data_IF_224388343979
#
_entry.id   IF_224388343979
#
_cell.length_a   1.000
_cell.length_b   1.000
_cell.length_c   1.000
_cell.angle_alpha   90.00
_cell.angle_beta   90.00
_cell.angle_gamma   90.00
#
_symmetry.space_group_name_H-M   'P 1'
#
loop_
_entity.id
_entity.type
_entity.pdbx_description
1 polymer ?
#
# COMPACT_ATOMS: atom_id res chain seq x y z
N UNK A 1 -43.30 -23.72 -16.97
CA UNK A 1 -42.88 -22.08 -16.84
C UNK A 1 -41.87 -22.04 -15.63
N UNK A 2 -41.79 -22.88 -14.84
CA UNK A 2 -40.19 -22.52 -13.94
C UNK A 2 -38.49 -22.60 -14.26
N UNK A 3 -38.67 -23.05 -15.39
CA UNK A 3 -37.38 -23.57 -15.68
C UNK A 3 -36.74 -21.74 -16.56
N UNK A 4 -37.41 -21.56 -17.23
CA UNK A 4 -36.91 -20.39 -18.17
C UNK A 4 -36.49 -19.37 -17.10
N UNK A 5 -37.09 -19.41 -16.16
CA UNK A 5 -37.18 -18.04 -14.87
C UNK A 5 -35.58 -18.64 -13.86
N UNK A 6 -35.37 -20.00 -13.98
CA UNK A 6 -33.75 -20.12 -13.20
C UNK A 6 -32.54 -19.60 -14.08
N UNK A 7 -33.16 -19.97 -15.36
CA UNK A 7 -32.42 -19.70 -16.58
C UNK A 7 -31.58 -18.17 -16.93
N UNK A 8 -32.42 -17.49 -16.57
CA UNK A 8 -31.95 -16.07 -16.27
C UNK A 8 -31.66 -15.40 -15.20
N UNK A 9 -31.67 -15.74 -14.08
CA UNK A 9 -31.02 -15.71 -12.79
C UNK A 9 -29.14 -16.21 -12.71
N UNK A 10 -29.01 -17.58 -13.37
CA UNK A 10 -28.02 -17.96 -13.49
C UNK A 10 -26.87 -17.14 -14.49
N UNK A 11 -27.26 -16.19 -15.30
CA UNK A 11 -26.48 -15.71 -16.28
C UNK A 11 -26.28 -13.69 -15.32
N UNK A 12 -26.53 -14.07 -14.19
CA UNK A 12 -25.75 -12.50 -13.20
C UNK A 12 -24.51 -13.69 -13.47
N UNK A 13 -23.48 -12.76 -13.95
CA UNK A 13 -22.02 -12.88 -14.20
C UNK A 13 -21.31 -12.37 -12.43
N UNK A 14 -21.30 -14.05 -12.30
CA UNK A 14 -20.48 -14.25 -11.02
C UNK A 14 -19.07 -13.52 -11.76
N UNK A 15 -18.14 -12.39 -11.28
CA UNK A 15 -17.60 -12.08 -12.04
C UNK A 15 -16.57 -13.01 -11.39
N UNK A 16 -15.81 -13.87 -11.99
CA UNK A 16 -15.05 -14.68 -11.89
C UNK A 16 -14.26 -14.48 -10.68
N UNK A 17 -14.47 -14.71 -9.48
CA UNK A 17 -13.80 -14.74 -8.07
C UNK A 17 -12.14 -15.16 -8.37
N UNK A 18 -11.32 -13.92 -8.64
CA UNK A 18 -10.34 -13.88 -9.31
C UNK A 18 -9.46 -14.87 -8.16
N UNK A 19 -8.79 -16.04 -8.58
CA UNK A 19 -8.33 -17.15 -7.56
C UNK A 19 -7.27 -16.53 -7.03
N UNK A 20 -7.58 -15.99 -6.07
CA UNK A 20 -6.55 -15.34 -4.90
C UNK A 20 -5.13 -16.17 -5.14
N UNK A 21 -4.52 -15.47 -6.38
CA UNK A 21 -3.23 -16.04 -6.85
C UNK A 21 -2.14 -16.88 -4.99
N UNK A 22 -1.98 -17.69 -5.33
CA UNK A 22 -1.15 -18.34 -3.81
C UNK A 22 -0.63 -17.67 -3.40
N UNK A 23 -0.55 -16.64 -2.47
CA UNK A 23 0.82 -15.67 -2.14
C UNK A 23 1.43 -16.36 -0.94
N UNK A 24 2.68 -16.90 -1.91
CA UNK A 24 4.06 -17.29 -1.23
C UNK A 24 4.97 -16.49 -1.07
N UNK A 25 5.13 -15.43 -0.31
CA UNK A 25 6.31 -15.02 0.10
C UNK A 25 7.49 -15.57 0.02
N UNK A 26 8.65 -14.91 -0.69
CA UNK A 26 9.82 -15.28 -0.33
C UNK A 26 10.49 -15.35 0.83
N UNK A 27 11.67 -15.83 1.37
CA UNK A 27 12.34 -15.42 2.13
C UNK A 27 12.44 -13.75 2.92
N UNK A 28 13.20 -13.45 1.92
CA UNK A 28 13.28 -12.01 1.89
C UNK A 28 11.95 -11.59 2.40
N UNK A 29 10.59 -11.73 1.51
CA UNK A 29 9.70 -10.76 1.54
C UNK A 29 8.88 -11.50 3.05
N UNK A 30 9.11 -12.45 3.69
CA UNK A 30 8.61 -13.18 4.83
C UNK A 30 9.12 -12.20 6.13
N UNK A 31 10.20 -11.74 5.85
CA UNK A 31 11.02 -10.90 6.60
C UNK A 31 10.29 -9.39 6.37
N UNK A 32 10.52 -9.13 5.78
CA UNK A 32 10.10 -7.63 5.29
C UNK A 32 8.39 -7.63 5.84
N UNK A 33 7.68 -8.59 5.58
CA UNK A 33 6.32 -8.38 6.23
C UNK A 33 6.20 -8.31 7.51
N UNK A 34 7.22 -9.18 8.35
CA UNK A 34 7.31 -9.51 9.89
C UNK A 34 7.61 -7.64 10.05
N UNK A 35 8.43 -7.07 9.62
CA UNK A 35 9.01 -5.79 9.67
C UNK A 35 7.91 -5.06 9.70
N UNK A 36 7.54 -5.07 8.31
CA UNK A 36 6.03 -3.76 8.00
C UNK A 36 5.01 -4.62 9.29
N UNK A 37 4.50 -5.42 9.43
CA UNK A 37 3.36 -5.23 10.37
C UNK A 37 3.77 -5.13 11.63
N UNK A 38 4.74 -5.74 12.22
CA UNK A 38 5.50 -4.80 13.82
C UNK A 38 5.59 -3.27 13.52
N UNK A 39 5.82 -2.76 12.57
CA UNK A 39 5.80 -1.03 12.23
C UNK A 39 4.55 -0.90 12.67
N UNK A 40 3.76 -1.23 11.50
CA UNK A 40 2.04 -1.05 11.73
C UNK A 40 1.88 -1.08 13.46
N UNK A 41 1.59 -2.24 13.74
CA UNK A 41 0.72 -2.35 14.51
C UNK A 41 2.03 -1.21 15.75
N UNK A 42 2.55 -0.76 16.10
CA UNK A 42 3.19 0.04 16.41
C UNK A 42 2.96 1.09 15.99
N UNK A 43 2.93 1.59 15.73
CA UNK A 43 2.76 2.79 15.14
C UNK A 43 1.58 3.78 14.70
N UNK A 44 0.57 2.91 14.68
CA UNK A 44 -1.18 2.91 14.64
C UNK A 44 -1.23 2.86 16.27
N UNK A 45 -1.53 4.39 16.82
CA UNK A 45 -2.34 4.64 17.94
C UNK A 45 -3.52 5.08 18.09
N UNK A 46 -3.73 5.57 16.83
CA UNK A 46 -5.28 6.27 16.68
C UNK A 46 -5.57 5.64 15.19
N UNK A 47 -6.82 5.56 14.70
CA UNK A 47 -7.66 4.91 13.11
C UNK A 47 -7.58 3.36 13.54
N UNK A 48 -7.67 3.02 12.39
CA UNK A 48 -7.82 1.43 11.76
C UNK A 48 -7.20 1.58 10.65
N UNK A 49 -6.01 0.38 10.43
CA UNK A 49 -5.90 0.04 9.16
C UNK A 49 -5.86 -1.68 8.68
N UNK A 50 -6.09 -2.32 7.77
CA UNK A 50 -6.62 -3.23 7.15
C UNK A 50 -6.06 -3.60 6.05
N UNK A 51 -4.71 -4.81 6.36
CA UNK A 51 -4.78 -5.61 5.03
C UNK A 51 -5.60 -6.69 4.85
N UNK A 52 -5.37 -7.11 3.51
CA UNK A 52 -6.43 -8.06 3.08
C UNK A 52 -5.08 -8.74 2.14
N UNK A 53 -4.98 -9.70 2.29
CA UNK A 53 -3.50 -10.61 1.98
C UNK A 53 -4.02 -11.68 1.28
N UNK A 54 -4.28 -11.95 0.25
CA UNK A 54 -4.43 -13.48 -0.30
C UNK A 54 -5.65 -14.67 0.28
N UNK A 55 -6.75 -13.73 1.04
CA UNK A 55 -7.59 -14.11 1.95
C UNK A 55 -7.69 -14.09 3.73
N UNK A 56 -5.95 -13.78 4.18
CA UNK A 56 -5.85 -13.35 5.48
C UNK A 56 -6.22 -11.64 5.54
N UNK A 57 -6.53 -12.01 6.93
CA UNK A 57 -6.91 -10.23 7.19
C UNK A 57 -6.09 -9.94 8.41
N UNK A 58 -5.04 -8.74 8.24
CA UNK A 58 -4.45 -8.15 9.17
C UNK A 58 -5.03 -7.21 9.78
N UNK A 59 -5.41 -6.60 11.38
CA UNK A 59 -6.04 -5.46 11.44
C UNK A 59 -4.98 -4.78 12.40
N UNK A 60 -4.77 -3.43 12.22
CA UNK A 60 -3.83 -2.90 12.48
C UNK A 60 -4.77 -1.74 13.36
N UNK A 61 -5.33 -1.82 14.64
CA UNK A 61 -6.05 -0.70 15.01
C UNK A 61 -5.64 -0.09 16.44
N UNK A 62 -5.81 1.32 16.87
CA UNK A 62 -5.12 2.24 17.70
C UNK A 62 -6.18 2.10 18.93
N UNK A 63 -5.50 2.25 19.95
CA UNK A 63 -6.45 2.56 21.03
C UNK A 63 -7.16 3.65 21.42
N UNK A 64 -6.14 4.59 20.91
CA UNK A 64 -6.42 6.43 20.82
C UNK A 64 -7.84 6.52 20.35
N UNK A 65 -8.34 7.12 20.75
CA UNK A 65 -10.14 7.75 20.15
C UNK A 65 -9.53 9.22 19.29
N UNK A 66 -8.19 9.84 19.13
CA UNK A 66 -8.43 11.30 18.24
C UNK A 66 -8.52 10.70 16.96
N UNK A 67 -8.64 9.87 16.52
CA UNK A 67 -9.10 9.49 15.22
C UNK A 67 -9.86 8.31 14.50
N UNK A 68 -11.28 7.95 14.34
CA UNK A 68 -12.14 7.21 13.58
C UNK A 68 -12.08 6.48 12.60
N UNK A 69 -11.05 7.07 11.78
CA UNK A 69 -11.07 6.68 10.22
C UNK A 69 -10.51 5.43 10.16
N UNK A 70 -10.94 4.80 9.09
CA UNK A 70 -11.21 3.21 8.46
C UNK A 70 -10.57 3.33 7.62
N UNK A 71 -8.72 2.47 7.16
CA UNK A 71 -8.75 2.17 5.92
C UNK A 71 -8.45 0.59 5.20
N UNK A 72 -8.77 0.26 4.61
CA UNK A 72 -8.77 -0.89 3.63
C UNK A 72 -7.95 -1.01 2.77
N UNK A 73 -6.83 -1.70 2.81
CA UNK A 73 -5.77 -2.04 1.61
C UNK A 73 -6.27 -3.35 1.00
N UNK A 74 -6.31 -3.28 -0.02
CA UNK A 74 -6.13 -5.21 -0.37
C UNK A 74 -4.56 -5.40 -1.26
N UNK A 75 -3.73 -6.08 -0.58
CA UNK A 75 -2.43 -6.17 -1.21
C UNK A 75 -2.69 -8.05 -2.40
N UNK A 76 -2.03 -7.25 -3.70
CA UNK A 76 -2.36 -7.99 -4.72
C UNK A 76 -0.85 -8.61 -4.71
N UNK A 77 0.04 -8.14 -4.37
CA UNK A 77 1.70 -9.04 -4.62
C UNK A 77 2.55 -8.73 -2.96
N UNK A 78 3.22 -9.28 -2.93
CA UNK A 78 3.90 -9.81 -1.40
C UNK A 78 5.00 -8.62 -1.97
N UNK A 79 5.75 -8.37 -2.55
CA UNK A 79 6.36 -7.42 -2.96
C UNK A 79 6.00 -6.24 -2.66
N UNK A 80 4.98 -5.46 -2.19
CA UNK A 80 4.65 -4.71 -1.22
C UNK A 80 5.68 -4.55 0.19
N UNK A 81 5.68 -5.54 0.63
CA UNK A 81 6.12 -5.56 1.93
C UNK A 81 7.44 -4.93 1.56
N UNK A 82 8.46 -5.79 0.72
CA UNK A 82 9.60 -6.02 0.61
C UNK A 82 9.58 -4.15 0.15
N UNK A 83 9.35 -3.39 -0.68
CA UNK A 83 9.58 -2.02 -1.13
C UNK A 83 8.87 -1.52 0.29
N UNK A 84 7.63 -1.01 0.52
CA UNK A 84 7.66 -0.75 1.81
C UNK A 84 8.67 -1.00 3.21
N UNK A 85 9.54 -1.85 3.30
CA UNK A 85 10.25 -2.11 4.35
C UNK A 85 11.48 -1.60 3.50
N UNK A 86 12.20 -0.95 2.27
CA UNK A 86 12.87 -0.59 1.87
C UNK A 86 13.44 0.56 1.67
N UNK A 87 12.37 0.83 0.80
CA UNK A 87 11.65 2.54 0.71
C UNK A 87 11.14 3.23 1.82
N UNK A 88 10.66 2.35 2.51
CA UNK A 88 9.32 3.18 3.60
C UNK A 88 8.15 3.70 3.09
N UNK A 89 7.82 5.27 3.25
CA UNK A 89 6.72 6.13 2.38
C UNK A 89 6.43 5.84 0.45
N UNK A 90 7.87 6.10 0.07
CA UNK A 90 8.19 6.09 -1.43
C UNK A 90 7.74 4.50 -1.80
N UNK A 91 7.85 3.64 -0.68
CA UNK A 91 7.84 1.83 -1.34
C UNK A 91 6.12 1.88 -1.22
N UNK A 92 5.29 2.25 -0.70
CA UNK A 92 3.90 2.65 -0.30
C UNK A 92 3.64 3.17 -1.68
N UNK A 93 3.83 4.20 -2.15
CA UNK A 93 3.77 4.66 -3.08
C UNK A 93 4.15 4.02 -4.62
N UNK A 94 5.10 3.39 -4.37
CA UNK A 94 6.09 2.45 -5.75
C UNK A 94 5.21 1.53 -5.28
N UNK A 95 4.68 0.98 -4.34
CA UNK A 95 3.33 -0.58 -4.43
C UNK A 95 2.07 0.02 -5.49
N UNK A 96 1.62 0.96 -5.28
CA UNK A 96 0.14 1.65 -5.25
C UNK A 96 0.30 2.17 -6.61
N UNK A 97 1.59 2.76 -7.30
CA UNK A 97 1.51 3.25 -8.69
C UNK A 97 1.70 1.99 -9.87
N UNK A 98 2.30 0.59 -9.01
CA UNK A 98 2.24 -0.54 -10.05
C UNK A 98 1.32 -1.35 -9.96
N UNK A 99 0.67 -1.37 -9.07
CA UNK A 99 -0.90 -2.32 -8.48
C UNK A 99 -0.32 -3.38 -7.65
N UNK A 100 0.50 -3.54 -7.03
CA UNK A 100 0.81 -4.51 -6.05
C UNK A 100 -0.07 -3.99 -4.91
N UNK A 101 -0.76 -2.97 -4.70
CA UNK A 101 -1.87 -2.76 -3.73
C UNK A 101 -3.05 -1.93 -3.81
N UNK A 102 -4.21 -2.09 -3.81
CA UNK A 102 -5.65 -1.04 -4.02
C UNK A 102 -6.38 -0.93 -2.73
N UNK A 103 -7.24 0.13 -3.00
CA UNK A 103 -7.52 0.72 -1.85
C UNK A 103 -9.32 -0.41 -2.11
N UNK A 104 -9.61 -0.84 -0.74
CA UNK A 104 -11.11 -1.54 -1.13
C UNK A 104 -12.19 -0.45 -1.20
N UNK A 105 -11.64 0.96 -0.88
CA UNK A 105 -13.11 1.96 -0.64
C UNK A 105 -11.42 2.93 -1.71
N UNK A 106 -12.25 2.91 -2.81
CA UNK A 106 -11.31 4.21 -3.80
C UNK A 106 -11.62 5.23 -3.91
N UNK A 107 -12.73 6.01 -3.28
CA UNK A 107 -12.82 7.34 -3.31
C UNK A 107 -12.27 8.12 -2.12
N UNK A 108 -12.30 7.25 -1.22
CA UNK A 108 -11.33 7.60 0.09
C UNK A 108 -10.52 6.89 0.94
N UNK A 109 -10.22 5.83 0.01
CA UNK A 109 -8.89 5.01 0.77
C UNK A 109 -7.68 5.67 0.93
N UNK A 110 -7.03 6.27 -0.54
CA UNK A 110 -6.11 6.62 0.08
C UNK A 110 -5.86 8.11 1.21
N UNK A 111 -6.92 8.99 0.72
CA UNK A 111 -7.04 9.63 1.40
C UNK A 111 -7.60 9.34 3.04
N UNK A 112 -7.90 8.72 3.59
CA UNK A 112 -7.92 7.65 4.66
C UNK A 112 -6.78 7.63 5.43
N UNK A 113 -5.89 6.68 4.44
CA UNK A 113 -4.35 6.32 4.55
C UNK A 113 -3.49 7.39 5.18
N UNK A 114 -3.73 8.84 4.39
CA UNK A 114 -2.49 10.06 4.85
C UNK A 114 -3.78 10.21 6.03
N UNK A 115 -4.71 10.53 6.28
CA UNK A 115 -5.20 11.13 7.15
C UNK A 115 -4.76 10.44 8.55
N UNK A 116 -4.95 9.46 8.53
CA UNK A 116 -4.59 8.12 9.83
C UNK A 116 -3.34 8.18 9.97
N UNK A 117 -2.41 8.28 9.21
CA UNK A 117 -0.45 8.63 9.41
C UNK A 117 -0.34 9.74 10.08
N UNK A 118 -0.79 11.27 8.71
CA UNK A 118 -0.58 12.78 9.87
C UNK A 118 -1.14 12.15 10.97
N UNK A 119 -2.03 12.08 11.31
CA UNK A 119 -3.09 11.96 12.80
C UNK A 119 -1.84 11.21 14.12
N UNK A 120 -1.55 9.77 14.09
CA UNK A 120 -0.56 8.88 14.41
C UNK A 120 1.03 9.81 14.30
N UNK A 121 1.30 10.22 13.41
CA UNK A 121 3.24 11.63 13.83
C UNK A 121 2.54 12.45 14.60
N UNK A 122 1.66 12.86 14.80
CA UNK A 122 1.33 14.29 15.17
C UNK A 122 1.66 13.82 16.97
N UNK A 123 0.98 12.17 17.37
CA UNK A 123 0.34 11.38 18.45
C UNK A 123 2.03 10.79 18.93
N UNK A 124 2.76 10.43 17.60
CA UNK A 124 4.34 10.17 18.09
C UNK A 124 5.68 11.21 18.11
N UNK A 125 4.88 12.83 17.80
CA UNK A 125 5.95 14.19 17.69
C UNK A 125 6.47 13.97 19.59
N UNK A 126 6.02 13.46 20.35
CA UNK A 126 6.78 13.18 21.42
C UNK A 126 7.65 12.35 22.15
N UNK A 127 7.62 11.21 20.69
CA UNK A 127 8.56 10.60 20.92
C UNK A 127 9.20 10.77 20.33
N UNK A 128 10.67 11.81 20.43
CA UNK A 128 11.71 12.22 20.07
C UNK A 128 12.32 10.95 19.53
N UNK A 129 12.80 10.63 17.95
CA UNK A 129 14.11 10.90 17.72
C UNK A 129 15.08 9.25 18.35
N UNK A 130 14.39 8.02 17.47
CA UNK A 130 14.90 6.80 18.01
C UNK A 130 14.85 5.86 17.35
N UNK A 131 13.61 5.54 16.67
CA UNK A 131 12.78 3.91 16.71
C UNK A 131 13.58 3.51 15.04
N UNK A 132 13.79 4.26 14.39
CA UNK A 132 13.52 4.06 12.87
C UNK A 132 15.73 3.68 12.06
N UNK A 133 16.61 4.33 13.13
CA UNK A 133 18.07 3.52 13.12
C UNK A 133 18.56 3.35 14.44
N UNK A 134 18.84 2.01 14.47
CA UNK A 134 19.40 1.71 13.13
C UNK A 134 19.69 0.43 12.78
N UNK A 135 20.01 -0.11 11.66
CA UNK A 135 20.38 -1.48 10.81
C UNK A 135 20.15 -1.94 9.13
N UNK A 136 19.39 -0.99 8.74
CA UNK A 136 19.26 -0.97 7.58
C UNK A 136 19.75 -0.19 6.68
N UNK A 137 20.78 0.73 7.45
CA UNK A 137 21.77 1.58 6.33
C UNK A 137 22.32 0.75 5.60
N UNK A 138 22.98 -0.56 6.38
CA UNK A 138 23.95 -1.53 6.11
C UNK A 138 23.35 -2.37 5.07
N UNK A 139 22.17 -2.68 5.04
CA UNK A 139 21.57 -3.35 3.55
C UNK A 139 20.77 -2.44 2.19
N UNK A 140 20.51 -1.66 2.72
CA UNK A 140 19.90 -0.49 1.73
C UNK A 140 21.02 -0.30 0.63
N UNK A 141 22.46 0.54 1.23
CA UNK A 141 23.41 1.13 0.50
C UNK A 141 24.03 -0.10 -0.37
N UNK A 142 23.61 -1.17 -0.47
CA UNK A 142 24.11 -2.06 -1.54
C UNK A 142 22.91 -1.96 -2.91
N UNK A 143 21.50 -2.06 -2.27
CA UNK A 143 20.31 -2.07 -3.42
C UNK A 143 19.95 -0.47 -3.77
N UNK A 144 20.51 0.41 -3.13
CA UNK A 144 19.79 1.69 -3.50
C UNK A 144 20.86 2.19 -4.71
N UNK A 145 21.87 1.44 -5.02
CA UNK A 145 22.66 1.83 -6.43
C UNK A 145 21.73 0.95 -7.69
N UNK A 146 21.03 -0.17 -7.09
CA UNK A 146 19.99 -0.68 -8.61
C UNK A 146 19.16 0.44 -8.73
N UNK A 147 18.11 0.48 -7.71
CA UNK A 147 16.59 0.79 -7.90
C UNK A 147 17.01 3.06 -7.82
N UNK A 148 18.53 3.45 -8.00
CA UNK A 148 18.37 4.90 -8.05
C UNK A 148 18.46 5.32 -9.70
N UNK A 149 18.45 3.73 -10.37
CA UNK A 149 18.46 4.25 -11.83
C UNK A 149 17.31 4.37 -12.31
N UNK A 150 16.30 4.33 -11.76
CA UNK A 150 14.63 5.25 -11.94
C UNK A 150 14.58 6.52 -11.47
N UNK A 151 15.79 7.53 -11.00
CA UNK A 151 15.85 8.79 -10.88
C UNK A 151 15.38 9.28 -12.36
N UNK A 152 14.55 10.24 -12.46
CA UNK A 152 14.34 11.19 -13.81
C UNK A 152 16.23 11.69 -13.87
N UNK A 153 16.14 11.08 -14.78
CA UNK A 153 17.85 11.80 -15.53
C UNK A 153 17.44 13.26 -16.13
N UNK A 154 18.53 14.32 -15.75
CA UNK A 154 17.58 15.73 -16.20
C UNK A 154 17.65 15.54 -17.74
N UNK A 155 18.08 14.54 -18.49
CA UNK A 155 17.22 14.03 -19.99
C UNK A 155 16.13 13.93 -19.95
N UNK A 156 15.09 12.38 -18.75
CA UNK A 156 14.33 11.95 -18.80
C UNK A 156 13.33 13.31 -18.53
N UNK A 157 13.79 13.72 -17.40
CA UNK A 157 13.00 14.86 -16.63
C UNK A 157 12.39 15.77 -18.08
N UNK A 158 13.57 16.30 -18.77
CA UNK A 158 13.28 17.26 -20.18
C UNK A 158 12.11 16.86 -20.75
N UNK A 159 12.38 15.13 -21.26
CA UNK A 159 11.29 14.89 -22.25
C UNK A 159 10.16 14.32 -21.32
N UNK A 160 9.95 14.31 -20.31
CA UNK A 160 9.09 14.22 -19.57
C UNK A 160 7.76 15.46 -19.60
N UNK A 161 8.51 16.37 -19.29
CA UNK A 161 8.32 17.94 -19.47
C UNK A 161 7.53 18.54 -20.49
N UNK A 162 8.87 17.85 -21.73
CA UNK A 162 8.78 18.12 -23.32
C UNK A 162 7.64 17.38 -23.76
N UNK A 163 6.68 16.30 -23.00
CA UNK A 163 5.57 15.14 -23.61
C UNK A 163 4.32 15.95 -22.59
N UNK A 164 4.59 16.31 -21.67
CA UNK A 164 2.90 16.59 -21.70
C UNK A 164 2.79 18.00 -20.18
N UNK A 165 2.55 19.18 -20.79
CA UNK A 165 0.90 19.65 -20.27
C UNK A 165 -0.04 20.21 -20.86
N UNK A 166 -0.51 18.92 -21.83
CA UNK A 166 -1.64 19.49 -22.73
C UNK A 166 -2.91 18.78 -21.92
N UNK A 167 -3.03 19.56 -20.91
CA UNK A 167 -4.52 19.27 -20.05
C UNK A 167 -5.84 20.26 -20.79
N UNK A 168 -6.06 19.78 -21.59
CA UNK A 168 -6.88 20.74 -22.58
C UNK A 168 -8.35 20.27 -21.74
N UNK A 169 -8.61 21.95 -21.37
CA UNK A 169 -9.85 21.86 -20.46
C UNK A 169 -10.91 21.95 -21.98
N UNK A 170 -11.61 21.00 -21.70
CA UNK A 170 -12.54 20.43 -22.97
C UNK A 170 -13.77 22.01 -22.19
N UNK A 171 -13.96 22.75 -23.24
CA UNK A 171 -14.92 23.05 -22.65
C UNK A 171 -16.27 23.18 -23.55
#
# INVERSE_FOLDING_TARGET
AGVAAADGMLRRTCCILDNPKHMVPTWPETGARLLVTRFLKSFIQTGCIILLEGGKIFTFQGTEKKCSLKVSLRVHNTQFYWKVATRADLGIADAFIHGDISFVNKNEGLLNLFMIYVANRDLKASVKRGWWTPLLDVLSAKYFIGHVSNRNTLTQARRNISRHYDLVINQ
#
